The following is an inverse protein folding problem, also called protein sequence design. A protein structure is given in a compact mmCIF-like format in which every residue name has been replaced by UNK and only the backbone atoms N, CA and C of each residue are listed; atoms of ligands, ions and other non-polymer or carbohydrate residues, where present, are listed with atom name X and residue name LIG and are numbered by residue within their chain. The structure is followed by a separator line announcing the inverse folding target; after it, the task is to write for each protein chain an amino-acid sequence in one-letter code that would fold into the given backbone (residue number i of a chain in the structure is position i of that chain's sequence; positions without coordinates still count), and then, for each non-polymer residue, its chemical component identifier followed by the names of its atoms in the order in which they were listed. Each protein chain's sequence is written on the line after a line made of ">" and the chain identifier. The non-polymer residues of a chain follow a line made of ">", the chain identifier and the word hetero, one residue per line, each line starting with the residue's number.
data_IF_112664790411
#
_entry.id   IF_112664790411
#
_cell.length_a   1.000
_cell.length_b   1.000
_cell.length_c   1.000
_cell.angle_alpha   90.00
_cell.angle_beta   90.00
_cell.angle_gamma   90.00
#
_symmetry.space_group_name_H-M   'P 1'
#
loop_
_entity.id
_entity.type
_entity.pdbx_description
1 polymer ?
#
# COMPACT_ATOMS: atom_id res chain seq x y z
N UNK A 1 -34.86 6.19 -6.00
CA UNK A 1 -34.44 6.46 -4.86
C UNK A 1 -33.13 5.83 -4.54
N UNK A 2 -32.34 6.56 -5.36
CA UNK A 2 -30.84 5.73 -5.13
C UNK A 2 -29.81 7.25 -5.23
N UNK A 3 -30.22 8.17 -5.11
CA UNK A 3 -28.98 9.66 -5.23
C UNK A 3 -28.41 9.94 -3.88
N UNK A 4 -28.62 9.61 -2.76
CA UNK A 4 -27.89 10.26 -1.58
C UNK A 4 -27.05 8.96 -0.96
N UNK A 5 -26.43 8.36 -1.38
CA UNK A 5 -25.14 8.52 -1.23
C UNK A 5 -24.04 8.70 -0.92
N UNK A 6 -23.42 9.37 -0.49
CA UNK A 6 -22.22 10.41 -0.04
C UNK A 6 -21.04 9.41 -1.04
N UNK A 7 -20.39 10.01 -1.87
CA UNK A 7 -19.28 9.75 -2.40
C UNK A 7 -18.56 8.58 -2.04
N UNK A 8 -18.04 8.66 -0.45
CA UNK A 8 -17.59 8.14 0.28
C UNK A 8 -18.47 6.22 0.98
N UNK A 9 -19.61 6.47 1.03
CA UNK A 9 -20.25 5.20 1.60
C UNK A 9 -20.17 4.18 -0.21
N UNK A 10 -20.25 4.98 -1.41
CA UNK A 10 -20.07 4.12 -2.47
C UNK A 10 -18.66 3.46 -2.89
N UNK A 11 -17.55 4.73 -2.05
CA UNK A 11 -16.54 4.01 -2.40
C UNK A 11 -16.29 2.61 -1.58
N UNK A 12 -16.34 2.62 -0.21
CA UNK A 12 -16.29 1.96 1.21
C UNK A 12 -16.97 0.67 0.23
N UNK A 13 -18.38 0.96 0.09
CA UNK A 13 -19.08 -0.53 -0.66
C UNK A 13 -18.80 -1.37 -1.64
N UNK A 14 -18.42 -0.62 -2.86
CA UNK A 14 -17.22 -0.58 -3.99
C UNK A 14 -15.99 -1.40 -3.46
N UNK A 15 -15.50 -1.08 -2.84
CA UNK A 15 -14.26 -1.92 -2.35
C UNK A 15 -14.61 -3.15 -1.58
N UNK A 16 -15.35 -3.49 -0.64
CA UNK A 16 -16.00 -4.49 0.33
C UNK A 16 -16.78 -5.60 -0.59
N UNK A 17 -18.13 -5.06 -1.99
CA UNK A 17 -18.67 -5.60 -2.06
C UNK A 17 -18.32 -7.09 -3.75
N UNK A 18 -16.68 -6.99 -4.23
CA UNK A 18 -16.02 -7.52 -4.84
C UNK A 18 -15.62 -9.11 -4.61
N UNK A 19 -15.34 -8.79 -3.32
CA UNK A 19 -15.08 -10.30 -2.67
C UNK A 19 -15.66 -10.60 -1.50
N UNK A 20 -16.64 -11.47 -1.66
CA UNK A 20 -16.76 -12.02 -0.47
C UNK A 20 -17.03 -13.49 0.04
N UNK A 21 -16.27 -13.76 1.42
CA UNK A 21 -16.28 -14.51 2.25
C UNK A 21 -14.89 -15.40 2.82
N UNK A 22 -14.06 -15.51 1.69
CA UNK A 22 -13.02 -16.62 1.77
C UNK A 22 -11.17 -15.99 1.16
N UNK A 23 -10.65 -14.86 1.24
CA UNK A 23 -9.34 -14.97 0.54
C UNK A 23 -9.07 -13.56 1.24
N UNK A 24 -7.60 -14.56 1.48
CA UNK A 24 -6.33 -13.94 2.34
C UNK A 24 -6.50 -12.15 1.94
N UNK A 25 -5.90 -11.75 2.67
CA UNK A 25 -5.67 -9.87 2.80
C UNK A 25 -4.17 -10.21 2.78
N UNK A 26 -3.45 -10.25 1.20
CA UNK A 26 -2.51 -9.83 0.66
C UNK A 26 -1.39 -8.28 1.17
N UNK A 27 -0.69 -8.34 1.80
CA UNK A 27 -0.31 -6.99 2.28
C UNK A 27 0.84 -6.41 1.51
N UNK A 28 0.91 -6.87 0.12
CA UNK A 28 2.13 -6.02 -0.96
C UNK A 28 3.05 -4.67 -0.61
N UNK A 29 3.01 -4.42 0.61
CA UNK A 29 3.67 -2.85 0.74
C UNK A 29 5.01 -3.04 0.76
N UNK A 30 5.82 -3.86 0.86
CA UNK A 30 7.38 -3.69 1.33
C UNK A 30 7.98 -4.24 0.05
N UNK A 31 7.27 -5.01 -1.06
CA UNK A 31 8.19 -5.18 -2.52
C UNK A 31 7.40 -3.88 -3.76
N UNK A 32 6.30 -3.19 -3.54
CA UNK A 32 6.35 -1.80 -3.85
C UNK A 32 7.07 -1.30 -3.98
N UNK A 33 7.60 -0.75 -2.49
CA UNK A 33 8.20 0.24 -2.39
C UNK A 33 9.72 -0.04 -3.39
N UNK A 34 10.28 -1.19 -3.44
CA UNK A 34 11.15 -1.78 -4.85
C UNK A 34 10.60 -1.38 -5.81
N UNK A 35 9.48 -2.03 -6.04
CA UNK A 35 9.08 -1.96 -7.66
C UNK A 35 8.30 -0.45 -7.64
N UNK A 36 8.97 0.56 -8.45
CA UNK A 36 8.39 2.07 -8.56
C UNK A 36 6.62 1.78 -8.93
N UNK A 37 6.28 2.81 -7.89
CA UNK A 37 4.77 3.51 -8.05
C UNK A 37 3.51 3.35 -8.90
N UNK A 38 4.48 3.26 -10.52
CA UNK A 38 3.35 2.72 -11.53
C UNK A 38 3.19 0.91 -11.71
N UNK A 39 3.67 0.19 -10.76
CA UNK A 39 3.55 -0.86 -10.73
C UNK A 39 2.33 -1.78 -10.51
N UNK A 40 1.65 -1.01 -9.69
CA UNK A 40 0.27 -1.25 -9.09
C UNK A 40 -0.67 -1.68 -10.20
N UNK A 41 -1.08 -0.64 -11.13
CA UNK A 41 -2.10 -1.00 -12.02
C UNK A 41 -1.52 -2.29 -13.58
N UNK A 42 -0.11 -2.28 -13.42
CA UNK A 42 0.25 -3.52 -14.11
C UNK A 42 -0.33 -4.60 -13.52
N UNK A 43 -0.03 -4.48 -12.50
CA UNK A 43 0.04 -5.89 -11.62
C UNK A 43 -1.50 -5.90 -11.54
N UNK A 44 -2.41 -5.27 -11.42
CA UNK A 44 -4.37 -5.55 -11.67
C UNK A 44 -4.48 -6.45 -13.18
N UNK A 45 -3.89 -5.62 -13.55
CA UNK A 45 -4.22 -5.84 -15.29
C UNK A 45 -3.25 -7.58 -15.33
N UNK A 46 -2.27 -7.87 -14.73
CA UNK A 46 -1.62 -9.11 -14.91
C UNK A 46 -2.62 -10.07 -14.58
N UNK A 47 -3.22 -9.87 -13.08
CA UNK A 47 -4.03 -10.60 -12.05
C UNK A 47 -5.00 -11.25 -12.72
N UNK A 48 -6.03 -9.96 -13.72
CA UNK A 48 -6.96 -10.06 -14.22
C UNK A 48 -6.75 -11.07 -15.60
N UNK A 49 -5.42 -10.87 -16.01
CA UNK A 49 -5.29 -11.50 -17.68
C UNK A 49 -5.40 -13.00 -17.15
N UNK A 50 -4.64 -13.18 -15.95
CA UNK A 50 -4.17 -14.46 -15.56
C UNK A 50 -5.84 -15.49 -14.70
N UNK A 51 -7.01 -14.34 -15.30
CA UNK A 51 -8.33 -15.54 -14.65
C UNK A 51 -8.75 -15.00 -13.57
N UNK A 52 -7.93 -13.96 -12.82
CA UNK A 52 -7.95 -14.29 -11.26
C UNK A 52 -8.69 -12.92 -10.84
N UNK A 53 -10.02 -12.64 -10.21
CA UNK A 53 -10.59 -11.44 -9.36
C UNK A 53 -9.72 -10.56 -8.89
N UNK A 54 -10.25 -9.54 -9.24
CA UNK A 54 -8.76 -8.20 -8.10
C UNK A 54 -9.74 -7.77 -7.46
N UNK A 55 -9.74 -6.96 -6.16
CA UNK A 55 -10.07 -5.64 -5.44
C UNK A 55 -9.34 -5.10 -4.97
N UNK A 56 -9.83 -3.80 -4.39
CA UNK A 56 -9.12 -2.95 -3.21
C UNK A 56 -9.61 -3.33 -2.07
N UNK A 57 -8.17 -2.93 -1.05
CA UNK A 57 -8.84 -3.02 0.23
C UNK A 57 -8.58 -1.57 0.83
N UNK A 58 -10.07 -1.88 1.64
CA UNK A 58 -10.35 -0.47 2.76
C UNK A 58 -8.99 0.01 3.60
N UNK A 59 -8.03 -0.90 4.33
CA UNK A 59 -7.35 -1.27 5.32
C UNK A 59 -5.56 -0.39 4.68
N UNK A 60 -5.67 -0.56 3.17
CA UNK A 60 -4.40 0.26 2.74
C UNK A 60 -4.58 0.39 1.29
N UNK A 61 -3.99 2.00 1.06
CA UNK A 61 -3.85 2.33 -0.69
C UNK A 61 -3.41 1.50 -1.46
N UNK A 62 -2.56 1.06 -1.09
CA UNK A 62 -1.61 0.00 -1.75
C UNK A 62 -2.32 -1.63 -1.72
N UNK A 63 -3.19 -1.97 -1.01
CA UNK A 63 -3.26 -3.20 -0.63
C UNK A 63 -4.38 -3.80 -1.70
N UNK A 64 -4.12 -5.45 -2.03
CA UNK A 64 -4.88 -5.55 -3.23
C UNK A 64 -5.50 -7.09 -2.63
N UNK A 65 -7.02 -7.39 -3.18
CA UNK A 65 -7.34 -8.81 -2.65
C UNK A 65 -7.60 -9.19 -3.26
N UNK A 66 -7.13 -10.56 -4.20
CA UNK A 66 -7.13 -11.68 -5.19
C UNK A 66 -7.66 -12.93 -4.07
N UNK A 67 -8.02 -13.91 -5.39
CA UNK A 67 -7.93 -15.13 -4.80
C UNK A 67 -7.08 -15.82 -5.85
N UNK A 68 -6.34 -15.47 -5.85
CA UNK A 68 -4.77 -16.04 -6.57
C UNK A 68 -3.84 -16.43 -5.42
N UNK A 69 -3.54 -17.58 -5.54
CA UNK A 69 -2.29 -18.55 -5.41
C UNK A 69 -1.23 -17.88 -5.05
N UNK A 70 -0.62 -17.36 -3.84
CA UNK A 70 0.85 -16.86 -3.40
C UNK A 70 1.86 -17.01 -4.92
N UNK A 71 1.73 -18.38 -5.10
CA UNK A 71 2.95 -18.79 -6.42
C UNK A 71 2.50 -17.52 -7.25
N UNK A 72 1.58 -17.90 -8.07
CA UNK A 72 1.29 -16.90 -8.94
C UNK A 72 1.30 -15.34 -9.04
N UNK A 73 1.16 -14.85 -8.15
CA UNK A 73 1.72 -13.52 -7.32
C UNK A 73 3.13 -13.47 -7.50
N UNK A 74 3.26 -14.19 -7.15
CA UNK A 74 5.48 -14.46 -6.76
C UNK A 74 5.87 -14.66 -8.45
N UNK A 75 4.99 -15.72 -8.88
CA UNK A 75 5.31 -15.44 -10.79
C UNK A 75 5.42 -14.18 -11.60
N UNK A 76 4.33 -13.56 -10.88
CA UNK A 76 3.78 -12.12 -11.91
C UNK A 76 4.94 -11.03 -11.49
N UNK A 77 5.26 -11.22 -9.93
CA UNK A 77 6.75 -10.24 -9.36
C UNK A 77 7.64 -10.57 -10.40
N UNK A 78 8.06 -11.68 -10.26
CA UNK A 78 9.39 -12.52 -11.74
C UNK A 78 9.61 -11.68 -12.79
N UNK A 79 8.22 -12.09 -13.36
CA UNK A 79 8.12 -11.68 -15.09
C UNK A 79 8.25 -10.06 -14.83
N UNK A 80 7.78 -9.62 -14.08
CA UNK A 80 7.79 -7.85 -14.00
C UNK A 80 9.32 -7.43 -13.93
N UNK A 81 10.31 -8.06 -13.14
CA UNK A 81 11.45 -7.77 -12.58
C UNK A 81 12.62 -7.96 -13.67
N UNK A 82 12.06 -9.11 -14.43
CA UNK A 82 13.30 -9.92 -15.68
C UNK A 82 12.52 -8.40 -17.08
N UNK A 83 11.29 -7.76 -16.92
CA UNK A 83 10.81 -6.69 -17.73
C UNK A 83 11.21 -5.68 -17.55
N UNK A 84 11.55 -5.07 -16.04
CA UNK A 84 11.60 -3.83 -15.44
C UNK A 84 12.71 -4.20 -14.27
N UNK A 85 14.19 -4.24 -14.68
CA UNK A 85 15.14 -4.26 -13.34
C UNK A 85 15.06 -3.36 -12.40
N UNK A 86 15.45 -3.47 -11.26
CA UNK A 86 15.54 -2.98 -10.01
C UNK A 86 16.27 -2.46 -10.17
N UNK A 87 16.92 -1.06 -9.20
CA UNK A 87 18.09 -0.42 -9.24
C UNK A 87 18.69 -1.46 -7.57
N UNK A 88 20.05 -1.83 -8.45
CA UNK A 88 20.87 -3.08 -7.22
C UNK A 88 20.99 -2.26 -6.30
N UNK A 89 21.11 -1.67 -5.67
CA UNK A 89 21.42 -0.72 -4.30
C UNK A 89 19.77 -0.88 -3.35
N UNK A 90 18.66 -0.96 -3.97
CA UNK A 90 17.53 -1.20 -3.45
C UNK A 90 16.98 -2.73 -3.18
N UNK A 91 18.39 -3.86 -3.76
CA UNK A 91 17.71 -5.23 -3.95
C UNK A 91 18.85 -5.92 -3.19
N UNK A 92 20.16 -5.60 -3.04
CA UNK A 92 21.38 -6.14 -2.48
C UNK A 92 20.97 -6.69 -1.06
N UNK A 93 21.99 -7.76 -1.46
CA UNK A 93 21.62 -8.06 0.39
C UNK A 93 20.73 -8.73 1.04
N UNK A 94 19.18 -8.48 -0.16
CA UNK A 94 17.97 -8.65 0.78
C UNK A 94 17.49 -10.09 0.49
N UNK A 95 16.42 -10.28 1.51
CA UNK A 95 15.72 -11.53 0.90
C UNK A 95 14.87 -11.39 -0.08
N UNK A 96 14.31 -10.06 -0.65
CA UNK A 96 14.11 -10.05 -2.14
C UNK A 96 14.52 -10.26 -3.22
N UNK A 97 15.98 -9.83 -3.16
CA UNK A 97 16.65 -10.32 -3.94
C UNK A 97 16.47 -12.10 -4.18
N UNK A 98 16.38 -13.01 -3.24
CA UNK A 98 16.76 -14.71 -3.38
C UNK A 98 15.52 -14.52 -4.09
N UNK A 99 14.39 -13.83 -3.57
CA UNK A 99 12.90 -14.71 -4.45
C UNK A 99 13.24 -13.88 -5.87
N UNK A 100 13.25 -13.03 -6.14
CA UNK A 100 13.39 -12.31 -7.11
C UNK A 100 14.52 -13.19 -8.60
N UNK A 101 15.62 -13.73 -7.82
CA UNK A 101 16.18 -14.28 -8.91
C UNK A 101 16.29 -15.96 -9.09
N UNK A 102 15.00 -16.53 -8.46
CA UNK A 102 14.42 -17.56 -8.99
C UNK A 102 13.54 -17.36 -9.86
N UNK A 103 13.58 -18.54 -10.82
CA UNK A 103 12.87 -18.53 -12.24
C UNK A 103 11.89 -18.38 -12.21
N UNK A 104 10.49 -17.81 -12.74
CA UNK A 104 9.22 -17.91 -12.64
C UNK A 104 8.60 -18.96 -13.45
N UNK A 105 7.90 -19.65 -12.95
CA UNK A 105 6.95 -20.71 -13.42
C UNK A 105 6.50 -20.49 -14.61
N UNK A 106 5.67 -19.87 -14.77
CA UNK A 106 4.60 -19.49 -16.09
C UNK A 106 5.04 -17.83 -16.34
N UNK A 107 4.93 -17.63 -17.56
CA UNK A 107 4.93 -16.31 -18.02
C UNK A 107 3.53 -15.64 -17.58
N UNK A 108 3.38 -14.42 -17.44
CA UNK A 108 2.28 -13.60 -17.48
C UNK A 108 2.50 -12.04 -18.81
N UNK A 109 1.17 -11.81 -19.16
CA UNK A 109 1.09 -10.80 -19.56
C UNK A 109 0.63 -9.83 -18.51
N UNK A 110 1.52 -8.26 -19.14
CA UNK A 110 1.25 -7.17 -18.44
C UNK A 110 0.33 -6.69 -18.96
N UNK A 111 -0.32 -6.84 -20.44
CA UNK A 111 -1.08 -5.95 -21.22
C UNK A 111 -2.33 -5.56 -20.87
N UNK A 112 -2.26 -4.07 -20.54
CA UNK A 112 -3.57 -3.38 -20.18
C UNK A 112 -4.92 -3.41 -20.30
N UNK A 113 -5.85 -3.93 -19.24
CA UNK A 113 -6.83 -4.01 -19.55
C UNK A 113 -8.22 -2.92 -18.94
N UNK A 114 -9.02 -2.71 -19.95
CA UNK A 114 -10.24 -1.03 -19.63
C UNK A 114 -10.34 -1.73 -18.25
N UNK A 115 -10.79 -2.87 -17.99
CA UNK A 115 -11.43 -3.13 -16.52
C UNK A 115 -10.50 -3.31 -15.31
N UNK A 116 -9.12 -2.93 -15.05
CA UNK A 116 -8.16 -2.95 -14.46
C UNK A 116 -8.45 -1.52 -13.93
N UNK A 117 -8.87 -0.54 -14.29
CA UNK A 117 -9.13 0.80 -13.07
C UNK A 117 -10.52 0.88 -13.46
N UNK A 118 -10.80 0.58 -11.86
CA UNK A 118 -12.33 0.17 -11.23
C UNK A 118 -12.91 1.68 -11.36
N UNK A 119 -14.05 1.60 -11.98
CA UNK A 119 -15.09 2.91 -11.85
C UNK A 119 -15.02 3.68 -10.59
N UNK A 120 -14.81 3.80 -9.32
CA UNK A 120 -14.69 4.21 -8.34
C UNK A 120 -13.15 5.09 -8.53
N UNK A 121 -12.06 4.76 -8.76
CA UNK A 121 -11.66 5.28 -9.13
C UNK A 121 -10.92 5.97 -10.35
N UNK A 122 -11.91 5.59 -11.28
CA UNK A 122 -12.24 6.55 -12.58
C UNK A 122 -12.94 7.99 -12.07
N UNK A 123 -13.70 7.95 -11.60
CA UNK A 123 -15.25 8.99 -11.25
C UNK A 123 -14.13 9.56 -9.74
N UNK A 124 -12.78 8.98 -9.53
CA UNK A 124 -12.14 10.38 -8.53
C UNK A 124 -12.61 10.04 -6.82
N UNK A 125 -13.62 8.91 -6.74
CA UNK A 125 -13.88 8.75 -5.02
C UNK A 125 -13.24 8.61 -3.99
N UNK A 126 -12.79 9.15 -3.03
CA UNK A 126 -11.98 9.49 -2.42
C UNK A 126 -12.19 8.07 -1.52
N UNK A 127 -11.01 7.25 -1.10
CA UNK A 127 -11.37 6.22 -0.59
C UNK A 127 -10.39 6.57 1.09
N UNK A 128 -9.69 7.20 1.03
CA UNK A 128 -8.75 7.78 2.64
C UNK A 128 -8.98 8.87 2.56
N UNK A 129 -9.79 9.67 3.52
CA UNK A 129 -9.61 11.29 3.71
C UNK A 129 -8.19 11.88 3.54
N UNK A 130 -7.96 12.31 3.10
CA UNK A 130 -6.59 13.46 4.06
C UNK A 130 -7.39 14.44 4.75
N UNK A 131 -6.33 14.64 5.80
CA UNK A 131 -6.06 14.95 7.27
C UNK A 131 -6.89 16.49 6.51
N UNK A 132 -7.80 17.66 6.90
CA UNK A 132 -7.91 18.70 7.03
C UNK A 132 -6.82 19.66 7.61
N UNK A 133 -6.32 18.97 9.07
CA UNK A 133 -5.49 19.92 9.37
C UNK A 133 -4.62 19.39 10.10
N UNK A 134 -3.22 19.67 10.26
CA UNK A 134 -2.08 19.22 11.02
C UNK A 134 -2.29 18.70 12.48
N UNK A 135 -2.60 17.33 13.23
CA UNK A 135 -3.07 17.45 14.36
C UNK A 135 -4.15 17.11 14.90
N UNK A 136 -5.44 16.87 13.49
CA UNK A 136 -6.61 16.23 13.68
C UNK A 136 -7.26 14.95 14.49
N UNK A 137 -5.44 14.57 15.21
CA UNK A 137 -6.04 13.35 16.15
C UNK A 137 -6.72 13.46 17.24
N UNK A 138 -7.53 12.13 18.26
CA UNK A 138 -7.34 12.86 19.61
C UNK A 138 -6.20 13.52 20.41
N UNK A 139 -6.47 14.71 21.02
CA UNK A 139 -5.20 15.04 21.81
C UNK A 139 -4.66 14.87 22.59
N UNK A 140 -4.00 15.32 23.12
CA UNK A 140 -2.92 14.66 24.28
C UNK A 140 -4.05 14.85 25.95
N UNK A 141 -3.91 13.86 26.27
CA UNK A 141 -4.61 13.35 27.67
C UNK A 141 -4.45 15.06 28.53
N UNK A 142 -5.50 15.60 29.14
CA UNK A 142 -5.87 16.69 29.66
C UNK A 142 -5.12 17.41 30.77
N UNK A 143 -4.75 16.25 31.68
CA UNK A 143 -3.44 16.69 32.68
C UNK A 143 -2.07 16.87 32.33
N UNK A 144 -1.94 16.67 30.75
CA UNK A 144 -0.58 17.61 30.62
C UNK A 144 -0.46 18.96 30.16
N UNK A 145 -1.65 19.51 29.82
CA UNK A 145 -2.08 20.64 29.23
C UNK A 145 -2.73 21.90 30.79
N UNK A 146 -1.94 21.82 31.38
CA UNK A 146 -2.63 22.95 32.37
C UNK A 146 -0.96 23.96 32.47
N UNK A 147 -1.33 24.66 31.64
CA UNK A 147 -0.27 25.84 31.67
C UNK A 147 -0.94 27.17 30.51
N UNK A 148 -0.46 28.33 30.70
CA UNK A 148 -0.51 29.41 29.21
C UNK A 148 0.30 29.35 28.46
N UNK A 149 1.38 28.98 28.70
CA UNK A 149 2.22 28.27 27.60
C UNK A 149 2.13 26.87 27.10
N UNK A 150 1.16 27.00 26.38
CA UNK A 150 0.51 25.38 25.30
C UNK A 150 1.93 25.02 24.26
N UNK A 151 2.93 24.09 24.24
CA UNK A 151 3.95 23.83 23.70
C UNK A 151 3.45 22.49 23.42
N UNK A 152 3.31 22.01 22.30
CA UNK A 152 3.05 20.49 21.53
C UNK A 152 4.15 19.50 22.62
N UNK A 153 3.63 18.40 22.85
CA UNK A 153 4.33 17.56 23.15
C UNK A 153 5.03 16.74 22.30
N UNK A 154 4.84 16.99 21.18
CA UNK A 154 5.51 16.68 19.88
C UNK A 154 6.73 17.52 20.02
N UNK A 155 6.55 18.76 19.84
CA UNK A 155 7.93 19.84 19.95
C UNK A 155 8.94 19.65 20.95
N UNK A 156 8.22 19.30 22.40
CA UNK A 156 8.63 18.87 23.97
C UNK A 156 9.94 17.40 23.79
N UNK A 157 9.50 16.72 22.52
CA UNK A 157 10.32 15.10 22.21
C UNK A 157 10.77 15.44 21.58
N UNK A 158 10.71 16.42 20.41
CA UNK A 158 12.22 16.30 19.49
C UNK A 158 13.50 16.09 19.91
N UNK A 159 14.13 15.77 19.47
CA UNK A 159 15.88 15.29 20.01
C UNK A 159 16.04 14.55 21.38
N UNK A 160 14.58 14.43 22.23
CA UNK A 160 14.71 13.17 23.48
C UNK A 160 15.91 12.44 23.15
N UNK A 161 16.20 11.50 22.53
CA UNK A 161 16.77 10.33 22.06
C UNK A 161 18.56 10.89 21.07
N UNK A 162 19.02 12.02 21.16
CA UNK A 162 20.16 12.25 20.73
C UNK A 162 21.22 11.32 21.45
N UNK A 163 21.87 10.34 21.55
CA UNK A 163 22.91 9.94 22.64
C UNK A 163 23.74 10.88 21.93
N UNK A 164 24.42 11.29 23.37
CA UNK A 164 25.76 11.74 23.47
C UNK A 164 26.76 11.14 22.97
N UNK A 165 27.56 11.18 21.55
CA UNK A 165 28.72 10.67 21.32
C UNK A 165 30.27 11.49 22.47
N UNK A 166 29.83 11.26 23.20
CA UNK A 166 30.75 12.31 23.70
C UNK A 166 31.43 10.83 25.23
N UNK A 167 32.03 9.93 24.72
CA UNK A 167 32.49 8.73 24.96
C UNK A 167 33.40 7.45 24.07
N UNK A 168 33.88 8.59 23.22
CA UNK A 168 35.11 7.42 22.40
C UNK A 168 36.19 8.26 21.86
N UNK A 169 36.96 8.61 23.07
CA UNK A 169 38.78 8.75 22.84
C UNK A 169 39.39 9.38 23.90
N UNK A 170 39.99 8.26 24.40
CA UNK A 170 40.80 7.31 25.57
C UNK A 170 41.70 6.60 25.51
#
# INVERSE_FOLDING_TARGET
>A
MLQFFSKRVVSLLSSSKIITKDIVKKKFTIICGILKNCFFFFLRSAILNAGYQVSFTHTNKTGIKTNAPATVIWDIMRCWEAKHPSKKKNIEGSVAQRILLTSPAKMHSFDIRNDANPMSRRMGYVRFQENPLPYWGPGTRATAMIGEYKMAKSKQNQGKRKRDNSEENK
#
